data_IF_734449658385
#
_entry.id   IF_734449658385
#
_cell.length_a   1.000
_cell.length_b   1.000
_cell.length_c   1.000
_cell.angle_alpha   90.00
_cell.angle_beta   90.00
_cell.angle_gamma   90.00
#
_symmetry.space_group_name_H-M   'P 1'
#
loop_
_entity.id
_entity.type
_entity.pdbx_description
1 polymer ?
#
# COMPACT_ATOMS: atom_id res chain seq x y z
N UNK A 1 6.54 7.25 49.37
CA UNK A 1 6.66 7.68 48.05
C UNK A 1 7.24 6.47 47.34
N UNK A 2 6.73 5.43 46.29
CA UNK A 2 6.72 4.34 45.97
C UNK A 2 6.50 4.52 44.59
N UNK A 3 8.05 4.21 43.93
CA UNK A 3 8.32 5.05 42.51
C UNK A 3 8.29 3.79 41.56
N UNK A 4 7.07 3.26 40.92
CA UNK A 4 7.08 1.64 40.50
C UNK A 4 7.99 2.29 38.59
N UNK A 5 9.08 1.66 38.76
CA UNK A 5 9.58 1.37 37.47
C UNK A 5 8.92 0.95 36.66
N UNK A 6 8.55 1.25 35.26
CA UNK A 6 8.20 0.58 34.52
C UNK A 6 9.07 0.05 33.39
N UNK A 7 9.83 -0.96 33.56
CA UNK A 7 10.58 -2.00 32.66
C UNK A 7 10.04 -2.16 31.22
N UNK A 8 10.23 -1.06 30.50
CA UNK A 8 9.83 -1.32 28.76
C UNK A 8 10.78 -2.58 28.40
N UNK A 9 10.70 -3.84 28.33
CA UNK A 9 11.13 -5.31 28.04
C UNK A 9 11.00 -4.96 26.28
N UNK A 10 11.63 -4.45 26.11
CA UNK A 10 12.13 -4.56 24.18
C UNK A 10 11.29 -5.37 23.32
N UNK A 11 10.45 -5.93 23.43
CA UNK A 11 9.59 -6.71 22.51
C UNK A 11 10.48 -6.65 20.84
N UNK A 12 10.83 -7.02 20.34
CA UNK A 12 10.78 -7.50 19.05
C UNK A 12 9.92 -7.54 17.94
N UNK A 13 9.26 -6.45 17.55
CA UNK A 13 8.22 -7.12 16.90
C UNK A 13 8.72 -7.32 15.61
N UNK A 14 8.06 -8.14 15.22
CA UNK A 14 8.17 -9.15 13.94
C UNK A 14 7.09 -8.38 13.09
N UNK A 15 7.92 -7.54 12.13
CA UNK A 15 6.76 -7.17 11.07
C UNK A 15 7.60 -8.08 9.86
N UNK A 16 5.88 -8.78 9.22
CA UNK A 16 5.50 -9.95 8.44
C UNK A 16 5.79 -9.19 6.89
N UNK A 17 6.59 -9.48 6.26
CA UNK A 17 6.48 -9.34 4.67
C UNK A 17 5.74 -9.85 3.95
N UNK A 18 4.72 -8.82 3.40
CA UNK A 18 3.67 -8.64 2.29
C UNK A 18 4.12 -9.31 1.11
N UNK A 19 4.95 -9.13 0.62
CA UNK A 19 5.90 -10.02 -0.40
C UNK A 19 5.26 -12.06 -0.39
N UNK A 20 5.67 -11.99 1.06
CA UNK A 20 5.75 -13.79 1.46
C UNK A 20 4.51 -14.73 1.40
N UNK A 21 3.09 -13.33 1.34
CA UNK A 21 2.17 -14.12 1.18
C UNK A 21 1.94 -14.69 -0.10
N UNK A 22 1.32 -16.23 -0.33
CA UNK A 22 1.52 -17.38 -1.34
C UNK A 22 0.75 -16.63 -1.82
N UNK A 23 -0.47 -16.09 -2.66
CA UNK A 23 -0.85 -15.68 -3.91
C UNK A 23 -0.14 -14.27 -3.99
N UNK A 24 0.71 -13.25 -3.64
CA UNK A 24 0.93 -11.93 -3.92
C UNK A 24 2.65 -12.63 -4.45
N UNK A 25 3.19 -13.41 -3.54
CA UNK A 25 4.29 -14.06 -4.36
C UNK A 25 4.39 -14.29 -5.51
N UNK A 26 3.07 -14.85 -6.02
CA UNK A 26 2.85 -15.27 -7.68
C UNK A 26 2.53 -13.59 -8.79
N UNK A 27 1.89 -12.70 -7.63
CA UNK A 27 1.41 -12.01 -8.24
C UNK A 27 2.11 -10.14 -7.49
N UNK A 28 3.64 -10.52 -8.15
CA UNK A 28 4.19 -9.06 -6.95
C UNK A 28 3.86 -7.34 -7.32
N UNK A 29 2.96 -7.69 -8.51
CA UNK A 29 2.85 -6.15 -8.94
C UNK A 29 1.22 -6.03 -8.29
N UNK A 30 1.03 -6.89 -7.69
CA UNK A 30 -0.51 -6.54 -6.96
C UNK A 30 -0.58 -6.31 -5.79
N UNK A 31 1.33 -6.64 -4.87
CA UNK A 31 1.35 -6.29 -3.67
C UNK A 31 1.17 -4.98 -3.29
N UNK A 32 -0.38 -4.53 -2.21
CA UNK A 32 -0.28 -3.52 -1.46
C UNK A 32 0.85 -2.89 -0.45
N UNK A 33 1.68 -2.61 -0.24
CA UNK A 33 2.49 -2.72 0.99
C UNK A 33 2.21 -1.61 1.78
N UNK A 34 1.47 -0.55 1.77
CA UNK A 34 0.92 0.57 2.62
C UNK A 34 -0.44 0.82 2.15
N UNK A 35 -0.96 1.55 3.19
CA UNK A 35 -2.56 2.36 3.01
C UNK A 35 -2.31 3.90 4.27
N UNK A 36 -2.19 4.94 3.71
CA UNK A 36 -2.19 5.56 4.09
C UNK A 36 -3.72 6.66 4.14
N UNK A 37 -3.89 6.72 5.25
CA UNK A 37 -5.45 8.13 5.25
C UNK A 37 -4.80 9.12 6.59
N UNK A 38 -5.08 10.10 6.19
CA UNK A 38 -4.91 11.20 7.15
C UNK A 38 -5.85 12.47 6.75
N UNK A 39 -6.46 13.42 7.32
CA UNK A 39 -6.64 14.17 7.07
C UNK A 39 -5.88 15.61 6.21
N UNK A 40 -6.13 15.77 5.07
CA UNK A 40 -5.87 16.86 4.60
C UNK A 40 -4.50 17.54 5.17
N UNK A 41 -3.55 18.46 5.15
CA UNK A 41 -2.79 19.25 5.75
C UNK A 41 -3.30 20.86 5.06
N UNK A 42 -3.36 20.86 3.43
CA UNK A 42 -3.82 21.49 2.97
C UNK A 42 -5.26 22.03 2.75
N UNK A 43 -6.40 21.18 3.54
CA UNK A 43 -7.51 21.40 3.25
C UNK A 43 -8.00 20.30 4.53
N UNK A 44 -8.53 20.89 5.60
CA UNK A 44 -9.10 19.98 6.95
C UNK A 44 -10.40 19.43 6.61
N UNK A 45 -10.90 19.81 5.69
CA UNK A 45 -12.23 18.62 5.06
C UNK A 45 -11.98 17.81 4.53
N UNK A 46 -11.09 17.52 4.23
CA UNK A 46 -10.64 16.23 2.85
C UNK A 46 -10.08 15.35 3.73
N UNK A 47 -10.00 14.13 3.05
CA UNK A 47 -9.08 13.45 3.47
C UNK A 47 -8.02 12.93 2.59
N UNK A 48 -6.87 12.83 2.54
CA UNK A 48 -5.92 12.42 1.68
C UNK A 48 -5.30 10.51 1.67
N UNK A 49 -5.61 10.33 0.92
CA UNK A 49 -5.29 8.54 0.71
C UNK A 49 -4.65 8.86 -0.22
N UNK A 50 -3.45 7.67 0.73
CA UNK A 50 -1.93 7.36 -0.46
C UNK A 50 -1.47 5.62 -0.23
N UNK A 51 -2.02 5.18 -1.21
CA UNK A 51 -1.90 3.62 -1.16
C UNK A 51 -0.29 3.27 -2.13
N UNK A 52 0.34 2.07 -1.69
CA UNK A 52 1.58 1.89 -1.99
C UNK A 52 1.53 0.78 -2.59
N UNK A 53 2.18 -0.12 -3.72
CA UNK A 53 2.49 -1.06 -4.08
C UNK A 53 4.04 -1.25 -4.90
N UNK A 54 4.15 -2.56 -4.95
CA UNK A 54 5.53 -2.45 -5.20
C UNK A 54 6.94 -2.48 -4.42
N UNK A 55 6.84 -3.43 -3.30
CA UNK A 55 8.00 -3.55 -2.26
C UNK A 55 9.13 -3.43 -2.98
N UNK A 56 10.34 -3.30 -2.33
CA UNK A 56 12.27 -3.24 -2.17
C UNK A 56 12.38 -2.56 -3.65
N UNK A 57 12.19 -1.44 -4.12
CA UNK A 57 12.42 -0.35 -5.48
C UNK A 57 13.65 -0.41 -5.19
N UNK A 58 15.19 -0.68 -4.61
CA UNK A 58 16.07 -0.31 -4.39
C UNK A 58 17.04 -0.64 -4.97
N UNK A 59 18.14 0.47 -4.87
CA UNK A 59 19.23 1.13 -6.45
C UNK A 59 19.83 -0.38 -6.69
N UNK A 60 20.39 -1.23 -6.05
CA UNK A 60 20.82 -2.18 -6.48
C UNK A 60 20.49 -3.32 -6.21
N UNK A 61 18.91 -3.43 -6.33
CA UNK A 61 18.11 -5.04 -6.32
C UNK A 61 18.10 -5.49 -7.78
N UNK A 62 18.24 -4.96 -9.04
CA UNK A 62 18.10 -4.78 -10.22
C UNK A 62 16.88 -6.18 -10.63
N UNK A 63 16.63 -6.06 -11.90
CA UNK A 63 16.12 -5.31 -12.97
C UNK A 63 15.52 -3.87 -11.96
N UNK A 64 16.11 -2.67 -12.24
CA UNK A 64 15.17 -1.47 -12.24
C UNK A 64 14.10 -1.01 -12.78
N UNK A 65 13.35 -1.82 -13.10
CA UNK A 65 12.29 -1.39 -13.89
C UNK A 65 10.69 -2.02 -13.36
N UNK A 66 10.39 -0.91 -12.33
CA UNK A 66 9.17 -1.20 -11.58
C UNK A 66 8.36 -0.43 -12.86
N UNK A 67 6.91 -1.12 -12.62
CA UNK A 67 5.72 -0.39 -13.25
C UNK A 67 4.73 -1.45 -12.92
N UNK A 68 3.20 -0.33 -12.50
CA UNK A 68 1.91 -1.14 -12.22
C UNK A 68 2.04 -2.40 -13.59
N UNK A 69 0.95 -3.33 -13.14
CA UNK A 69 0.29 -4.11 -13.54
C UNK A 69 -0.78 -4.00 -14.86
N UNK A 70 -0.65 -4.35 -15.92
CA UNK A 70 -1.76 -3.76 -17.01
C UNK A 70 -3.12 -4.50 -16.62
N UNK A 71 -2.91 -5.69 -16.27
CA UNK A 71 -4.19 -6.90 -15.48
C UNK A 71 -4.42 -6.66 -14.60
N UNK A 72 -4.08 -5.59 -13.78
CA UNK A 72 -4.58 -5.54 -11.99
C UNK A 72 -5.45 -4.70 -12.06
N UNK A 73 -6.19 -4.80 -11.11
CA UNK A 73 -7.78 -3.73 -10.70
C UNK A 73 -7.13 -2.91 -9.19
N UNK A 74 -6.32 -2.34 -9.17
CA UNK A 74 -5.96 -1.46 -7.91
C UNK A 74 -7.32 -0.80 -7.44
N UNK A 75 -8.07 -1.04 -6.47
CA UNK A 75 -8.61 -0.53 -6.12
C UNK A 75 -8.77 -0.10 -4.08
N UNK A 76 -9.20 1.09 -3.63
CA UNK A 76 -9.66 1.35 -2.63
C UNK A 76 -10.93 1.41 -2.15
N UNK A 77 -11.34 1.08 -1.23
CA UNK A 77 -12.82 0.68 -0.62
C UNK A 77 -12.80 1.49 0.16
N UNK A 78 -13.88 2.66 0.49
CA UNK A 78 -14.36 3.52 1.52
C UNK A 78 -16.10 3.25 1.83
N UNK A 79 -16.01 2.83 2.84
CA UNK A 79 -17.42 2.72 4.17
C UNK A 79 -17.67 3.71 4.75
N UNK A 80 -18.10 5.26 4.35
CA UNK A 80 -18.29 6.18 5.31
C UNK A 80 -19.89 5.99 5.88
N UNK A 81 -20.57 4.98 5.38
CA UNK A 81 -21.61 5.00 6.24
C UNK A 81 -21.77 3.52 6.71
N UNK A 82 -21.60 3.16 7.74
CA UNK A 82 -21.60 1.86 8.41
C UNK A 82 -22.95 1.32 8.36
N UNK A 83 -23.83 1.98 7.68
CA UNK A 83 -25.23 1.29 7.72
C UNK A 83 -25.63 0.92 6.14
N UNK A 84 -25.00 1.33 5.47
CA UNK A 84 -24.47 0.95 3.71
C UNK A 84 -24.12 -0.66 3.92
N UNK A 85 -25.08 -1.45 3.62
CA UNK A 85 -24.33 -2.91 3.05
C UNK A 85 -23.03 -2.57 1.46
N UNK A 86 -21.74 -3.11 2.11
CA UNK A 86 -20.54 -2.84 1.45
C UNK A 86 -20.24 -1.46 1.21
N UNK A 87 -19.38 -1.16 0.01
CA UNK A 87 -18.39 0.32 0.03
C UNK A 87 -19.42 1.54 -0.55
N UNK A 88 -19.34 2.56 0.33
CA UNK A 88 -19.81 3.81 -0.09
C UNK A 88 -19.41 4.60 -1.51
N UNK A 89 -18.03 4.09 -1.26
CA UNK A 89 -17.16 5.17 -2.56
C UNK A 89 -15.75 3.54 -2.88
N UNK A 90 -15.70 3.39 -4.43
CA UNK A 90 -14.49 2.51 -4.74
C UNK A 90 -13.78 3.51 -5.88
N UNK A 91 -12.78 3.99 -5.44
CA UNK A 91 -11.42 4.31 -6.46
C UNK A 91 -11.28 3.35 -6.99
N UNK A 92 -11.06 3.16 -8.53
CA UNK A 92 -10.11 2.31 -9.19
C UNK A 92 -9.45 3.01 -10.10
N UNK A 93 -8.32 2.09 -10.34
CA UNK A 93 -6.90 2.62 -10.96
C UNK A 93 -6.79 0.97 -12.18
N UNK A 94 -6.73 1.01 -13.41
CA UNK A 94 -5.95 0.15 -13.72
C UNK A 94 -4.91 1.23 -15.14
N UNK A 95 -4.23 0.35 -15.44
CA UNK A 95 -2.67 1.10 -15.75
C UNK A 95 -2.57 0.05 -16.95
N UNK A 96 -2.11 1.14 -18.41
CA UNK A 96 -1.90 0.66 -19.76
C UNK A 96 -0.47 1.45 -19.90
N UNK A 97 0.51 0.65 -20.57
CA UNK A 97 1.98 0.65 -20.81
C UNK A 97 2.21 1.21 -22.15
N UNK A 98 2.69 1.96 -22.84
CA UNK A 98 3.30 2.13 -24.26
C UNK A 98 4.65 1.97 -24.13
N UNK A 99 5.84 1.26 -24.68
CA UNK A 99 6.70 1.44 -25.13
C UNK A 99 6.71 2.34 -26.18
N UNK A 100 7.38 3.70 -25.68
CA UNK A 100 7.39 4.91 -26.82
C UNK A 100 8.70 4.76 -27.65
N UNK A 101 9.69 3.60 -27.50
CA UNK A 101 11.00 3.35 -28.10
C UNK A 101 10.76 1.86 -28.75
N UNK A 102 10.59 1.47 -29.74
CA UNK A 102 10.23 -0.06 -29.72
C UNK A 102 11.11 -0.76 -29.71
N UNK A 103 12.85 -0.09 -30.41
CA UNK A 103 13.82 -0.63 -30.14
C UNK A 103 14.69 -0.99 -29.32
N UNK A 104 13.88 -0.68 -27.60
CA UNK A 104 14.57 -1.19 -26.59
C UNK A 104 13.15 -1.96 -26.18
#
# INVERSE_FOLDING_TARGET
>A
MLVLALWISGQSLRASSHREAPLISNDPLADNTDLYAFRSPDDPNTITIIANYIPAELPYGGPNYFSFGENIRYEIHIDNDVSTPGDDIIYRFTFSRTNEDPTT
#
